data_IF_679022042254
#
_entry.id   IF_679022042254
#
_cell.length_a   1.000
_cell.length_b   1.000
_cell.length_c   1.000
_cell.angle_alpha   90.00
_cell.angle_beta   90.00
_cell.angle_gamma   90.00
#
_symmetry.space_group_name_H-M   'P 1'
#
loop_
_entity.id
_entity.type
_entity.pdbx_description
1 polymer ?
#
# COMPACT_ATOMS: atom_id res chain seq x y z
N UNK A 1 45.30 -4.65 57.78
CA UNK A 1 43.99 -4.74 57.05
C UNK A 1 44.19 -5.53 56.09
N UNK A 2 43.83 -6.67 55.75
CA UNK A 2 42.87 -7.34 55.04
C UNK A 2 44.05 -8.23 53.65
N UNK A 3 44.15 -9.12 53.75
CA UNK A 3 44.68 -10.23 52.22
C UNK A 3 43.64 -9.85 51.12
N UNK A 4 44.55 -10.35 49.89
CA UNK A 4 43.82 -10.76 49.08
C UNK A 4 45.12 -11.17 47.99
N UNK A 5 45.50 -12.19 47.42
CA UNK A 5 45.96 -12.94 46.08
C UNK A 5 44.58 -12.95 45.07
N UNK A 6 45.16 -12.95 43.97
CA UNK A 6 44.57 -13.77 42.81
C UNK A 6 44.89 -13.32 41.42
N UNK A 7 45.67 -13.50 40.75
CA UNK A 7 45.56 -14.79 39.47
C UNK A 7 44.77 -14.27 38.42
N UNK A 8 45.91 -14.95 37.27
CA UNK A 8 45.69 -14.93 36.23
C UNK A 8 44.23 -15.65 35.76
N UNK A 9 43.88 -14.72 34.47
CA UNK A 9 42.30 -15.41 33.80
C UNK A 9 42.84 -15.11 32.37
N UNK A 10 43.02 -16.22 31.93
CA UNK A 10 42.55 -16.47 30.69
C UNK A 10 41.16 -16.48 29.92
N UNK A 11 40.41 -15.53 29.43
CA UNK A 11 39.66 -15.80 29.02
C UNK A 11 39.40 -16.24 26.98
N UNK A 12 38.24 -17.47 27.35
CA UNK A 12 38.44 -18.18 25.98
C UNK A 12 36.73 -18.38 26.20
N UNK A 13 36.07 -16.95 26.09
CA UNK A 13 34.81 -16.97 25.90
C UNK A 13 34.56 -16.47 24.92
N UNK A 14 34.62 -17.12 23.44
CA UNK A 14 34.15 -17.06 22.15
C UNK A 14 32.73 -18.49 22.10
N UNK A 15 31.78 -18.18 22.57
CA UNK A 15 30.92 -18.90 21.73
C UNK A 15 30.17 -19.13 20.78
N UNK A 16 30.46 -19.77 19.74
CA UNK A 16 30.58 -19.73 18.38
C UNK A 16 28.90 -20.18 18.09
N UNK A 17 28.31 -20.28 19.07
CA UNK A 17 26.60 -20.05 18.45
C UNK A 17 25.99 -19.42 19.69
N UNK A 18 25.38 -17.99 18.93
CA UNK A 18 24.50 -17.01 19.33
C UNK A 18 23.07 -17.85 19.67
N UNK A 19 22.66 -18.42 20.89
CA UNK A 19 21.21 -18.84 21.02
C UNK A 19 19.66 -17.66 20.35
N UNK A 20 19.97 -17.87 19.49
CA UNK A 20 18.65 -16.90 19.23
C UNK A 20 17.48 -17.93 18.74
N UNK A 21 16.07 -17.54 19.82
CA UNK A 21 15.14 -18.16 19.90
C UNK A 21 15.06 -18.81 18.54
N UNK A 22 14.75 -19.85 17.63
CA UNK A 22 14.59 -20.30 16.42
C UNK A 22 13.00 -19.77 16.26
N UNK A 23 12.89 -18.67 15.46
CA UNK A 23 11.35 -18.54 14.63
C UNK A 23 10.83 -19.67 14.07
N UNK A 24 9.70 -19.67 14.76
CA UNK A 24 8.70 -20.57 14.52
C UNK A 24 8.02 -20.00 13.00
N UNK A 25 8.43 -21.46 11.95
CA UNK A 25 8.24 -20.79 10.57
C UNK A 25 6.79 -21.40 10.66
N UNK A 26 5.35 -21.07 11.35
CA UNK A 26 4.24 -21.00 11.00
C UNK A 26 3.47 -21.25 10.00
N UNK A 27 3.15 -21.90 9.18
CA UNK A 27 2.71 -22.29 7.84
C UNK A 27 1.53 -20.88 7.71
N UNK A 28 1.68 -20.32 7.13
CA UNK A 28 0.81 -18.98 6.54
C UNK A 28 0.77 -19.80 5.53
N UNK A 29 -0.83 -20.57 4.71
CA UNK A 29 -0.89 -20.82 3.96
C UNK A 29 -2.52 -21.01 3.96
N UNK A 30 -3.29 -20.58 5.31
CA UNK A 30 -4.44 -20.83 5.93
C UNK A 30 -5.01 -19.33 5.99
N UNK A 31 -5.75 -18.12 5.72
CA UNK A 31 -6.46 -17.29 6.31
C UNK A 31 -6.37 -16.09 5.35
N UNK A 32 -5.98 -16.27 4.03
CA UNK A 32 -6.75 -14.73 3.10
C UNK A 32 -8.28 -15.00 3.42
N UNK A 33 -8.80 -15.29 3.76
CA UNK A 33 -10.44 -15.40 3.38
C UNK A 33 -11.22 -13.91 4.07
N UNK A 34 -10.80 -13.40 4.88
CA UNK A 34 -11.27 -12.40 6.05
C UNK A 34 -11.01 -11.12 6.17
N UNK A 35 -10.47 -10.57 4.32
CA UNK A 35 -9.99 -9.15 4.18
C UNK A 35 -11.91 -8.66 3.90
N UNK A 36 -12.81 -9.06 3.92
CA UNK A 36 -13.81 -8.03 3.41
C UNK A 36 -14.74 -7.34 4.24
N UNK A 37 -14.60 -7.38 6.04
CA UNK A 37 -15.55 -6.43 6.45
C UNK A 37 -14.69 -4.75 6.35
N UNK A 38 -14.22 -4.64 5.89
CA UNK A 38 -13.56 -3.58 5.75
C UNK A 38 -13.97 -2.79 4.17
N UNK A 39 -14.00 -3.55 3.15
CA UNK A 39 -14.52 -2.80 2.20
C UNK A 39 -15.83 -2.80 1.69
N UNK A 40 -16.68 -3.78 2.88
CA UNK A 40 -18.34 -2.88 2.65
C UNK A 40 -18.33 -1.51 2.67
N UNK A 41 -17.80 -0.69 3.75
CA UNK A 41 -18.15 0.79 4.16
C UNK A 41 -17.50 1.37 2.61
N UNK A 42 -16.37 0.54 1.45
CA UNK A 42 -16.53 1.08 0.12
C UNK A 42 -17.32 1.11 -0.77
N UNK A 43 -18.18 -0.32 -0.25
CA UNK A 43 -19.23 -0.01 -1.21
C UNK A 43 -19.94 1.04 -2.49
N UNK A 44 -20.22 1.92 -1.45
CA UNK A 44 -20.64 3.22 -2.26
C UNK A 44 -19.96 3.90 -3.36
N UNK A 45 -18.51 3.36 -3.19
CA UNK A 45 -17.58 4.37 -4.21
C UNK A 45 -17.84 3.17 -5.34
N UNK A 46 -18.30 1.83 -5.54
CA UNK A 46 -18.17 0.70 -6.40
C UNK A 46 -19.85 0.36 -7.30
N UNK A 47 -20.38 1.85 -7.41
CA UNK A 47 -21.56 1.66 -7.72
C UNK A 47 -22.03 1.43 -9.48
N UNK A 48 -20.77 0.61 -10.56
CA UNK A 48 -20.56 0.76 -11.66
C UNK A 48 -20.09 -0.95 -11.60
N UNK A 49 -19.47 -1.80 -10.92
CA UNK A 49 -19.63 -3.11 -10.53
C UNK A 49 -20.26 -3.85 -9.64
N UNK A 50 -20.42 -5.45 -9.85
CA UNK A 50 -20.91 -6.03 -8.99
C UNK A 50 -20.10 -6.13 -7.77
N UNK A 51 -20.37 -5.58 -6.70
CA UNK A 51 -19.30 -5.36 -5.64
C UNK A 51 -19.08 -7.09 -4.98
N UNK A 52 -19.79 -7.79 -5.04
CA UNK A 52 -19.93 -9.21 -4.49
C UNK A 52 -18.78 -10.02 -5.33
N UNK A 53 -18.62 -9.99 -6.49
CA UNK A 53 -17.40 -10.48 -6.76
C UNK A 53 -16.44 -10.22 -7.06
N UNK A 54 -15.71 -8.51 -6.49
CA UNK A 54 -15.28 -7.76 -6.25
C UNK A 54 -13.66 -8.73 -5.73
N UNK A 55 -13.12 -8.87 -5.91
CA UNK A 55 -11.53 -9.66 -5.64
C UNK A 55 -10.44 -8.51 -5.28
N UNK A 56 -10.14 -8.05 -4.10
CA UNK A 56 -9.18 -7.23 -3.29
C UNK A 56 -7.75 -7.31 -4.24
N UNK A 57 -7.29 -9.07 -4.51
CA UNK A 57 -5.93 -8.88 -4.94
C UNK A 57 -6.00 -8.96 -6.52
N UNK A 58 -7.25 -9.15 -7.20
CA UNK A 58 -7.53 -9.19 -8.61
C UNK A 58 -7.54 -8.04 -8.97
N UNK A 59 -8.61 -7.00 -8.65
CA UNK A 59 -9.73 -6.35 -8.68
C UNK A 59 -8.64 -5.13 -8.34
N UNK A 60 -7.24 -4.99 -7.37
CA UNK A 60 -6.53 -4.30 -7.30
C UNK A 60 -6.55 -2.42 -7.71
N UNK A 61 -6.20 -2.43 -9.19
CA UNK A 61 -5.94 -1.57 -9.95
C UNK A 61 -7.35 -0.63 -9.33
N UNK A 62 -8.47 -1.42 -9.85
CA UNK A 62 -9.45 -0.81 -9.89
C UNK A 62 -10.38 -0.10 -8.65
N UNK A 63 -9.96 -0.89 -7.67
CA UNK A 63 -10.43 -0.57 -5.90
C UNK A 63 -9.56 0.47 -5.51
N UNK A 64 -7.78 0.77 -5.86
CA UNK A 64 -7.28 2.05 -5.65
C UNK A 64 -7.75 2.87 -6.49
N UNK A 65 -7.87 2.62 -7.78
CA UNK A 65 -7.91 4.36 -8.23
C UNK A 65 -9.51 4.52 -8.40
N UNK A 66 -10.54 3.88 -7.95
CA UNK A 66 -11.75 4.61 -7.91
C UNK A 66 -11.84 4.96 -6.42
N UNK A 67 -11.14 4.50 -5.37
CA UNK A 67 -11.20 4.93 -3.99
C UNK A 67 -10.63 6.55 -4.26
N UNK A 68 -9.39 6.93 -4.54
CA UNK A 68 -8.46 7.60 -4.99
C UNK A 68 -9.17 8.86 -5.11
N UNK A 69 -9.56 8.15 -6.76
CA UNK A 69 -10.26 9.48 -7.27
C UNK A 69 -11.94 9.76 -6.76
N UNK A 70 -12.65 9.33 -6.14
CA UNK A 70 -14.27 9.70 -5.59
C UNK A 70 -14.08 9.28 -3.84
N UNK A 71 -13.42 8.69 -3.63
CA UNK A 71 -13.51 8.45 -1.93
C UNK A 71 -13.30 9.88 -1.20
N UNK A 72 -13.73 10.07 0.34
CA UNK A 72 -13.44 10.85 1.33
C UNK A 72 -12.07 10.48 1.74
N UNK A 73 -11.65 11.81 2.61
CA UNK A 73 -9.79 10.96 3.34
C UNK A 73 -10.70 9.80 4.24
N UNK A 74 -11.66 9.89 4.39
CA UNK A 74 -11.93 8.47 5.46
C UNK A 74 -12.12 6.90 4.90
N UNK A 75 -12.36 7.60 3.40
CA UNK A 75 -12.46 6.09 2.30
C UNK A 75 -11.00 5.58 2.05
N UNK A 76 -9.86 6.61 2.14
CA UNK A 76 -8.55 6.69 1.47
C UNK A 76 -8.23 6.08 2.95
N UNK A 77 -8.07 6.59 3.94
CA UNK A 77 -7.64 5.65 5.21
C UNK A 77 -7.87 4.30 5.27
N UNK A 78 -9.33 4.27 5.18
CA UNK A 78 -9.55 2.54 4.82
C UNK A 78 -8.98 1.83 4.04
N UNK A 79 -8.45 2.13 2.37
CA UNK A 79 -7.57 1.75 1.45
C UNK A 79 -6.49 1.79 2.08
N UNK A 80 -5.45 2.15 2.68
CA UNK A 80 -4.28 1.82 3.51
C UNK A 80 -4.51 1.15 4.76
N UNK A 81 -5.48 0.65 5.10
CA UNK A 81 -5.83 -0.52 6.07
C UNK A 81 -5.82 -1.89 5.20
N UNK A 82 -6.06 -1.65 3.93
CA UNK A 82 -5.69 -2.98 3.09
C UNK A 82 -4.73 -3.14 2.26
N UNK A 83 -4.14 -1.86 1.84
CA UNK A 83 -3.06 -1.98 1.13
C UNK A 83 -2.17 -1.56 1.66
N UNK A 84 -0.74 -1.59 1.31
CA UNK A 84 -0.14 -0.99 1.98
C UNK A 84 0.56 0.48 1.25
N UNK A 85 1.42 1.68 1.75
CA UNK A 85 1.09 2.91 1.11
C UNK A 85 2.16 2.61 -0.44
N UNK A 86 3.15 1.68 -0.23
CA UNK A 86 4.36 1.16 -1.29
C UNK A 86 3.22 0.65 -2.40
N UNK A 87 2.16 -0.68 -2.02
CA UNK A 87 1.79 -0.93 -2.81
C UNK A 87 1.04 -0.21 -3.84
N UNK A 88 -0.15 0.63 -3.32
CA UNK A 88 -0.88 1.93 -3.53
C UNK A 88 0.05 2.35 -4.37
N UNK A 89 1.11 2.99 -4.01
CA UNK A 89 2.18 3.62 -5.46
C UNK A 89 2.21 3.04 -6.34
N UNK A 90 3.09 1.83 -6.33
CA UNK A 90 3.27 0.82 -7.49
C UNK A 90 1.84 0.72 -8.47
N UNK A 91 0.80 0.38 -7.98
CA UNK A 91 -0.08 0.23 -8.95
C UNK A 91 -0.27 1.68 -9.41
N UNK A 92 -0.51 2.64 -8.79
CA UNK A 92 -1.05 3.96 -9.38
C UNK A 92 0.10 4.15 -10.18
N UNK A 93 1.18 4.26 -10.29
CA UNK A 93 2.10 4.31 -11.39
C UNK A 93 2.14 3.36 -12.22
N UNK A 94 2.23 2.16 -12.16
CA UNK A 94 1.87 1.31 -13.15
C UNK A 94 0.96 0.74 -14.11
N UNK A 95 0.00 1.23 -13.40
CA UNK A 95 -1.36 0.95 -14.17
C UNK A 95 -2.08 2.36 -14.00
N UNK A 96 -1.84 3.56 -14.65
CA UNK A 96 -2.88 4.89 -14.86
C UNK A 96 -3.90 4.58 -15.15
N UNK A 97 -5.16 5.07 -14.15
CA UNK A 97 -6.04 5.34 -15.22
C UNK A 97 -6.80 6.87 -15.40
N UNK A 98 -7.56 7.39 -16.15
CA UNK A 98 -7.64 8.55 -16.70
C UNK A 98 -9.20 8.85 -15.96
N UNK A 99 -9.05 9.16 -14.79
CA UNK A 99 -10.43 9.16 -14.06
C UNK A 99 -10.02 10.67 -13.03
N UNK A 100 -8.79 11.08 -13.02
CA UNK A 100 -8.75 12.07 -12.34
C UNK A 100 -9.19 13.48 -12.77
N UNK A 101 -9.27 14.70 -11.99
CA UNK A 101 -9.34 15.49 -12.10
C UNK A 101 -7.86 16.45 -12.08
N UNK A 102 -6.98 17.15 -12.50
CA UNK A 102 -6.03 18.00 -12.51
C UNK A 102 -5.88 18.27 -10.59
N UNK A 103 -6.87 18.77 -10.00
CA UNK A 103 -6.23 18.98 -8.76
C UNK A 103 -6.36 17.74 -7.90
N UNK A 104 -7.26 17.22 -8.02
CA UNK A 104 -7.22 16.03 -7.18
C UNK A 104 -6.26 15.30 -7.69
N UNK A 105 -5.35 14.95 -8.82
CA UNK A 105 -4.57 14.40 -9.47
C UNK A 105 -3.27 14.87 -8.18
N UNK A 106 -3.28 16.44 -8.71
CA UNK A 106 -1.87 17.34 -7.53
C UNK A 106 -2.26 16.66 -6.05
N UNK A 107 -3.38 17.01 -5.95
CA UNK A 107 -3.42 16.46 -4.21
C UNK A 107 -3.13 15.28 -3.74
N UNK A 108 -3.56 13.73 -4.75
CA UNK A 108 -3.09 12.92 -4.83
C UNK A 108 -1.43 12.85 -4.00
N UNK A 109 -1.34 13.41 -5.95
CA UNK A 109 0.08 12.95 -6.13
C UNK A 109 1.05 13.60 -4.72
N UNK A 110 1.01 15.14 -4.18
CA UNK A 110 1.56 15.76 -3.48
C UNK A 110 1.56 15.25 -2.29
N UNK A 111 0.75 15.06 -1.75
CA UNK A 111 -0.02 14.75 0.23
C UNK A 111 -0.52 13.41 0.30
N UNK A 112 -1.22 12.71 -0.80
CA UNK A 112 -1.59 11.40 -0.15
C UNK A 112 -0.40 10.39 -0.70
N UNK A 113 0.24 10.54 -2.00
CA UNK A 113 1.17 9.52 -2.30
C UNK A 113 2.43 10.16 -2.36
N UNK A 114 3.07 11.57 -1.97
CA UNK A 114 4.57 11.85 -2.30
C UNK A 114 4.70 11.27 -3.23
N UNK A 115 4.33 11.59 -4.26
CA UNK A 115 5.40 11.00 -5.33
C UNK A 115 5.84 12.13 -6.28
N UNK A 116 6.87 12.48 -6.41
CA UNK A 116 8.04 12.89 -7.00
C UNK A 116 7.43 13.08 -8.99
N UNK A 117 7.34 14.76 -9.24
CA UNK A 117 6.60 15.02 -10.45
C UNK A 117 7.16 14.40 -11.78
N UNK A 118 8.39 14.36 -11.18
CA UNK A 118 9.10 13.31 -12.45
C UNK A 118 8.98 12.23 -12.80
N UNK A 119 8.29 11.62 -11.83
CA UNK A 119 7.65 9.80 -12.13
C UNK A 119 6.44 10.12 -12.76
N UNK A 120 5.52 11.10 -12.43
CA UNK A 120 4.39 10.92 -13.12
C UNK A 120 3.83 12.03 -14.40
N UNK A 121 3.32 11.12 -15.54
CA UNK A 121 3.09 11.66 -16.85
C UNK A 121 1.57 11.62 -16.52
N UNK A 122 0.67 13.15 -16.32
CA UNK A 122 -0.45 13.50 -15.70
C UNK A 122 -1.12 12.93 -16.66
N UNK A 123 -1.00 13.46 -18.16
CA UNK A 123 -2.08 12.98 -18.99
C UNK A 123 -2.23 11.52 -18.89
N UNK A 124 -1.82 10.72 -18.56
CA UNK A 124 -2.26 9.27 -18.39
C UNK A 124 -3.46 9.31 -17.46
N UNK A 125 -3.83 10.42 -16.67
CA UNK A 125 -4.47 10.22 -15.16
C UNK A 125 -5.63 10.97 -15.67
N UNK A 126 -5.66 12.26 -16.44
CA UNK A 126 -6.65 13.27 -16.51
C UNK A 126 -7.67 12.77 -17.45
N UNK A 127 -9.14 12.81 -16.94
CA UNK A 127 -10.42 12.73 -17.77
C UNK A 127 -10.67 13.29 -18.75
N UNK A 128 -10.34 13.36 -19.74
CA UNK A 128 -10.58 14.54 -21.23
C UNK A 128 -12.05 14.30 -21.19
N UNK A 129 -12.42 15.49 -20.78
CA UNK A 129 -14.01 15.52 -21.13
C UNK A 129 -13.97 16.31 -22.65
N UNK A 130 -13.19 16.51 -23.05
CA UNK A 130 -13.14 16.71 -24.81
C UNK A 130 -12.75 15.85 -25.32
N UNK A 131 -13.73 15.39 -26.51
CA UNK A 131 -13.17 14.40 -27.32
C UNK A 131 -11.58 15.66 -27.95
N UNK A 132 -11.57 14.52 -28.85
CA UNK A 132 -10.71 15.40 -29.73
C UNK A 132 -11.12 16.47 -30.93
N UNK A 133 -11.07 17.42 -31.11
CA UNK A 133 -11.83 18.50 -31.89
C UNK A 133 -11.58 17.85 -33.14
N UNK A 134 -12.20 17.37 -33.94
CA UNK A 134 -12.20 16.66 -35.40
C UNK A 134 -12.67 17.87 -35.93
N UNK A 135 -12.37 19.30 -36.70
CA UNK A 135 -12.93 20.16 -37.41
C UNK A 135 -12.78 19.56 -38.94
N UNK A 136 -14.61 19.61 -39.32
CA UNK A 136 -14.89 18.77 -40.30
C UNK A 136 -14.18 19.62 -41.45
#
# INVERSE_FOLDING_TARGET
MVLAQRNSTSSPDADPNPHWPKRQESNIIGSMENKKPSLEKLKKLFWSANFEKLDIVKDKAYIIHQTLAFGTLSDIKLLFNIYSLEEVRHIFLKQPQPLYSPPGLNFLQKYILQIEDARLSKERYIKNVFGPITRP
#
